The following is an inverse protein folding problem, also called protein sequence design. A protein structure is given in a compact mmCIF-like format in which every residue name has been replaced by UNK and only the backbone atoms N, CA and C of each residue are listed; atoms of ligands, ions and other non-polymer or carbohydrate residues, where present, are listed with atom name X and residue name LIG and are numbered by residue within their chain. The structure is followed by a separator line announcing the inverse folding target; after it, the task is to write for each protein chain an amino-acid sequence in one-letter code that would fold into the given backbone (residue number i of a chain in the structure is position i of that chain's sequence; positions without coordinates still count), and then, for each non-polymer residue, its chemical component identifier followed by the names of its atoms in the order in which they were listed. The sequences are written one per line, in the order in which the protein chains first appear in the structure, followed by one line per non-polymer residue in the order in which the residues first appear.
data_IF_924111216430
#
_entry.id   IF_924111216430
#
_cell.length_a   1.000
_cell.length_b   1.000
_cell.length_c   1.000
_cell.angle_alpha   90.00
_cell.angle_beta   90.00
_cell.angle_gamma   90.00
#
_symmetry.space_group_name_H-M   'P 1'
#
loop_
_entity.id
_entity.type
_entity.pdbx_description
1 polymer ?
#
# COMPACT_ATOMS: atom_id res chain seq x y z
N UNK A 1 -13.83 9.75 -22.59
CA UNK A 1 -14.06 10.07 -20.81
C UNK A 1 -12.92 9.89 -20.07
N UNK A 2 -12.92 11.15 -19.33
CA UNK A 2 -11.59 11.67 -18.20
C UNK A 2 -12.64 10.78 -16.89
N UNK A 3 -11.63 9.64 -16.47
CA UNK A 3 -11.70 8.85 -15.68
C UNK A 3 -11.12 9.68 -14.42
N UNK A 4 -11.98 10.03 -13.34
CA UNK A 4 -11.22 10.62 -11.63
C UNK A 4 -10.70 9.74 -10.90
N UNK A 5 -10.10 8.75 -11.31
CA UNK A 5 -8.90 8.10 -10.82
C UNK A 5 -7.65 8.08 -11.36
N UNK A 6 -6.40 8.88 -11.44
CA UNK A 6 -5.50 8.36 -11.52
C UNK A 6 -4.53 7.02 -10.90
N UNK A 7 -5.23 5.99 -11.27
CA UNK A 7 -5.24 4.70 -10.91
C UNK A 7 -3.74 4.66 -10.42
N UNK A 8 -2.90 3.51 -9.53
CA UNK A 8 -1.27 3.85 -9.25
C UNK A 8 -1.79 2.75 -10.26
N UNK A 9 -0.23 2.35 -11.56
CA UNK A 9 -0.16 1.88 -12.16
C UNK A 9 0.04 0.15 -11.54
N UNK A 10 -0.10 -1.22 -11.84
CA UNK A 10 0.29 -1.67 -11.19
C UNK A 10 1.35 -2.82 -11.52
N UNK A 11 1.52 -3.77 -10.92
CA UNK A 11 3.10 -4.39 -11.23
C UNK A 11 2.73 -5.29 -12.61
N UNK A 12 3.50 -5.15 -13.66
CA UNK A 12 3.61 -6.05 -14.45
C UNK A 12 4.42 -7.11 -14.52
N UNK A 13 3.17 -8.00 -14.71
CA UNK A 13 3.45 -9.45 -14.90
C UNK A 13 4.07 -9.77 -16.19
N UNK A 14 4.20 -9.37 -17.18
CA UNK A 14 5.17 -9.46 -18.45
C UNK A 14 5.74 -7.74 -19.04
N UNK A 15 7.26 -8.38 -19.50
CA UNK A 15 7.67 -6.90 -20.14
C UNK A 15 7.54 -6.93 -21.62
N UNK A 16 8.04 -6.02 -22.18
CA UNK A 16 7.36 -4.74 -23.48
C UNK A 16 7.37 -6.04 -24.68
N UNK A 17 8.05 -7.25 -24.24
CA UNK A 17 8.30 -8.28 -25.43
C UNK A 17 7.71 -9.56 -24.94
N UNK A 18 6.89 -9.53 -24.01
CA UNK A 18 5.89 -10.25 -23.71
C UNK A 18 6.52 -11.75 -22.71
N UNK A 19 7.77 -11.34 -22.28
CA UNK A 19 8.70 -12.43 -21.37
C UNK A 19 8.17 -11.71 -19.73
N UNK A 20 7.50 -13.37 -19.37
CA UNK A 20 7.00 -13.28 -17.65
C UNK A 20 8.33 -12.87 -17.14
N UNK A 21 7.65 -11.90 -16.10
CA UNK A 21 8.81 -11.51 -15.46
C UNK A 21 9.01 -12.11 -13.96
N UNK A 22 10.04 -12.11 -13.57
CA UNK A 22 10.78 -13.41 -12.60
C UNK A 22 11.68 -12.66 -11.55
N UNK A 23 11.16 -13.09 -10.10
CA UNK A 23 12.63 -12.48 -9.36
C UNK A 23 11.97 -10.87 -8.50
N UNK A 24 12.71 -10.96 -7.35
CA UNK A 24 12.13 -9.11 -6.47
C UNK A 24 11.74 -8.30 -7.60
N UNK A 25 10.93 -7.87 -6.57
CA UNK A 25 9.97 -6.64 -6.96
C UNK A 25 9.64 -6.40 -6.14
N UNK A 26 9.83 -6.13 -5.03
CA UNK A 26 9.49 -5.92 -3.62
C UNK A 26 9.86 -3.62 -3.53
N UNK A 27 11.02 -3.32 -4.58
CA UNK A 27 10.98 -1.68 -5.01
C UNK A 27 9.85 -0.85 -5.91
N UNK A 28 8.97 -2.17 -6.35
CA UNK A 28 8.03 -1.65 -6.67
C UNK A 28 6.23 -1.08 -6.07
N UNK A 29 6.54 -1.81 -4.90
CA UNK A 29 5.66 -1.84 -3.83
C UNK A 29 5.69 -0.35 -2.91
N UNK A 30 4.53 0.63 -2.59
CA UNK A 30 4.16 1.75 -2.06
C UNK A 30 3.77 1.55 -1.15
N UNK A 31 3.59 2.27 0.00
CA UNK A 31 2.20 2.11 1.02
C UNK A 31 1.44 3.07 0.63
N UNK A 32 0.25 3.21 0.84
CA UNK A 32 -0.86 3.75 0.66
C UNK A 32 -1.83 4.00 1.51
N UNK A 33 -2.37 4.88 1.69
CA UNK A 33 -3.80 5.19 2.72
C UNK A 33 -5.06 5.32 2.15
N UNK A 34 -5.41 4.87 2.84
CA UNK A 34 -7.03 4.74 2.41
C UNK A 34 -7.97 5.82 2.26
N UNK A 35 -7.60 6.96 3.53
CA UNK A 35 -8.30 7.80 3.69
C UNK A 35 -9.76 8.24 4.55
N UNK A 36 -9.77 6.92 5.72
CA UNK A 36 -11.18 6.65 6.34
C UNK A 36 -11.21 7.23 7.61
N UNK A 37 -10.01 6.90 8.27
CA UNK A 37 -9.99 8.07 9.22
C UNK A 37 -8.05 8.46 10.02
N UNK A 38 -8.44 9.58 10.55
CA UNK A 38 -7.11 10.43 10.71
C UNK A 38 -6.06 9.28 11.48
N UNK A 39 -5.03 9.28 10.88
CA UNK A 39 -3.70 9.08 11.28
C UNK A 39 -3.41 8.69 12.12
N UNK A 40 -2.62 7.69 12.60
CA UNK A 40 -2.03 7.62 14.17
C UNK A 40 -0.80 7.28 14.40
N UNK A 41 0.81 6.94 15.01
CA UNK A 41 1.77 6.70 15.26
C UNK A 41 2.26 5.58 14.52
N UNK A 42 2.01 4.61 13.71
CA UNK A 42 2.34 3.09 13.00
C UNK A 42 2.46 2.08 14.50
N UNK A 43 1.64 1.28 14.53
CA UNK A 43 1.55 0.58 15.46
C UNK A 43 1.52 0.58 17.06
N UNK A 44 1.03 2.10 17.72
CA UNK A 44 1.14 2.31 18.60
C UNK A 44 -0.31 3.15 18.77
N UNK A 45 -1.11 3.25 17.96
CA UNK A 45 -2.39 4.51 17.85
C UNK A 45 -3.31 3.39 18.82
N UNK A 46 -3.88 4.54 19.55
CA UNK A 46 -5.20 3.88 20.20
C UNK A 46 -6.22 3.13 19.32
N UNK A 47 -6.80 3.97 18.05
CA UNK A 47 -7.71 3.84 17.29
C UNK A 47 -6.76 2.68 16.23
N UNK A 48 -6.05 2.11 16.34
CA UNK A 48 -5.63 0.70 15.72
C UNK A 48 -6.32 -0.53 16.10
N UNK A 49 -6.50 -1.37 15.09
CA UNK A 49 -7.18 -2.57 15.39
C UNK A 49 -6.80 -3.12 16.83
N UNK A 50 -5.56 -3.87 16.76
CA UNK A 50 -5.20 -4.53 17.91
C UNK A 50 -5.40 -3.63 19.41
N UNK A 51 -5.84 -2.27 19.37
CA UNK A 51 -6.13 -1.36 20.27
C UNK A 51 -8.04 -0.98 20.45
N UNK A 52 -8.35 -0.98 19.32
CA UNK A 52 -9.65 -0.76 19.50
C UNK A 52 -10.30 -1.09 19.68
N UNK A 53 -11.81 -0.92 20.36
CA UNK A 53 -12.77 -2.02 21.07
C UNK A 53 -13.64 -2.31 20.12
N UNK A 54 -13.63 -1.14 19.05
CA UNK A 54 -14.83 -1.54 17.99
C UNK A 54 -14.22 -0.76 16.97
N UNK A 55 -14.98 -1.41 15.43
CA UNK A 55 -14.17 -0.50 14.47
C UNK A 55 -14.64 0.52 14.19
N UNK A 56 -13.72 1.40 13.85
CA UNK A 56 -14.59 2.72 12.84
C UNK A 56 -14.63 3.78 14.35
N UNK A 57 -13.47 3.91 15.30
CA UNK A 57 -13.27 4.69 16.56
C UNK A 57 -12.62 6.43 16.46
N UNK A 58 -11.83 5.95 15.36
CA UNK A 58 -10.89 7.07 15.11
C UNK A 58 -12.01 8.38 14.33
N UNK A 59 -11.59 9.61 14.53
CA UNK A 59 -12.22 10.52 13.97
C UNK A 59 -12.13 10.33 12.07
N UNK A 60 -13.37 10.60 11.87
CA UNK A 60 -12.84 10.16 10.09
C UNK A 60 -12.33 11.41 9.28
N UNK A 61 -11.32 11.04 8.72
CA UNK A 61 -10.41 11.89 7.53
C UNK A 61 -11.19 11.93 6.48
N UNK A 62 -12.02 11.27 5.80
CA UNK A 62 -12.73 11.77 4.10
C UNK A 62 -11.75 12.10 2.86
N UNK A 63 -10.59 11.77 3.20
CA UNK A 63 -9.38 11.75 2.26
C UNK A 63 -9.78 11.32 1.02
N UNK A 64 -9.17 10.91 -0.30
CA UNK A 64 -9.15 10.04 -1.36
C UNK A 64 -8.27 9.48 -1.01
N UNK A 65 -8.24 8.04 -1.65
CA UNK A 65 -6.90 7.03 -1.39
C UNK A 65 -6.05 7.95 -2.10
N UNK A 66 -4.26 7.57 -1.16
CA UNK A 66 -3.18 8.38 -2.00
C UNK A 66 -2.05 7.45 -1.23
N UNK A 67 -0.57 7.89 -2.07
CA UNK A 67 0.27 7.48 -1.31
C UNK A 67 0.22 7.85 0.39
N UNK A 68 1.03 7.80 1.22
CA UNK A 68 1.03 7.80 2.64
C UNK A 68 1.83 9.05 2.79
N UNK A 69 1.07 10.48 3.17
CA UNK A 69 2.12 11.43 3.25
C UNK A 69 1.33 12.25 4.67
N UNK A 70 1.69 11.66 5.74
CA UNK A 70 1.12 11.85 7.11
C UNK A 70 2.24 12.11 8.03
N UNK A 71 3.21 12.44 7.98
CA UNK A 71 4.45 12.82 8.61
C UNK A 71 5.24 12.16 9.47
N UNK A 72 4.19 10.43 9.81
CA UNK A 72 4.62 9.73 10.59
C UNK A 72 6.06 8.87 9.69
N UNK A 73 7.15 8.34 10.76
CA UNK A 73 7.92 7.20 10.16
C UNK A 73 7.61 5.85 9.84
N UNK A 74 8.01 5.87 8.87
CA UNK A 74 7.80 3.77 8.49
C UNK A 74 9.14 3.52 8.48
N UNK A 75 9.12 2.34 8.94
CA UNK A 75 10.53 1.02 8.06
C UNK A 75 10.44 1.26 6.83
N UNK A 76 11.63 0.81 5.47
CA UNK A 76 11.83 1.05 4.42
C UNK A 76 10.65 -0.36 3.94
N UNK A 77 10.02 -0.33 3.00
CA UNK A 77 9.29 -1.48 2.38
C UNK A 77 9.66 -2.62 2.09
N UNK A 78 11.51 -2.94 1.79
CA UNK A 78 12.10 -3.72 1.73
C UNK A 78 12.60 -4.84 3.33
N UNK A 79 12.28 -3.52 4.49
CA UNK A 79 12.42 -4.65 5.61
C UNK A 79 11.49 -4.89 6.73
N UNK A 80 10.30 -4.91 5.57
CA UNK A 80 8.94 -5.48 6.53
C UNK A 80 8.29 -6.02 5.38
N UNK A 81 8.44 -6.04 3.90
CA UNK A 81 7.70 -6.77 2.96
C UNK A 81 8.62 -7.46 2.27
N UNK A 82 8.64 -8.65 1.68
CA UNK A 82 9.19 -8.72 0.22
C UNK A 82 8.04 -9.26 -0.64
N UNK A 83 8.66 -9.07 -2.06
CA UNK A 83 7.60 -9.61 -3.29
C UNK A 83 8.36 -10.06 -4.30
N UNK A 84 8.17 -11.27 -4.35
CA UNK A 84 8.93 -12.33 -5.74
C UNK A 84 7.34 -13.13 -6.22
N UNK A 85 8.05 -11.75 -8.03
CA UNK A 85 7.30 -12.98 -8.77
C UNK A 85 8.04 -14.25 -9.40
N UNK A 86 7.38 -15.16 -9.21
CA UNK A 86 7.32 -16.66 -10.00
C UNK A 86 6.78 -17.37 -11.32
N UNK A 87 7.01 -17.09 -12.69
CA UNK A 87 6.39 -17.69 -13.71
C UNK A 87 5.73 -19.42 -13.41
N UNK A 88 4.54 -19.44 -13.46
CA UNK A 88 3.70 -20.85 -13.28
C UNK A 88 4.46 -21.60 -14.80
N UNK A 89 5.38 -22.26 -14.45
CA UNK A 89 5.89 -23.47 -15.66
C UNK A 89 7.25 -23.35 -16.16
N UNK A 90 8.14 -22.58 -15.76
CA UNK A 90 9.33 -22.47 -15.83
C UNK A 90 10.28 -23.86 -15.55
#
# INVERSE_FOLDING_TARGET
ASGVFDTPEGISLFDGDGIAVSGDVTDQVMLWDAGTEVNQYPGAGLDQAPRQSDPDTAPVEGAPIGLVDDGFTYPAVDEVIRVTITPAGS
#
